data_IF_383772244217
#
_entry.id   IF_383772244217
#
_cell.length_a   1.000
_cell.length_b   1.000
_cell.length_c   1.000
_cell.angle_alpha   90.00
_cell.angle_beta   90.00
_cell.angle_gamma   90.00
#
_symmetry.space_group_name_H-M   'P 1'
#
loop_
_entity.id
_entity.type
_entity.pdbx_description
1 polymer ?
#
# COMPACT_ATOMS: atom_id res chain seq x y z
N UNK A 1 10.64 5.48 -1.96
CA UNK A 1 10.44 5.72 -0.67
C UNK A 1 11.37 4.89 -0.23
N UNK A 2 12.61 4.51 0.63
CA UNK A 2 12.91 3.88 1.34
C UNK A 2 12.41 3.78 3.01
N UNK A 3 11.66 2.88 3.66
CA UNK A 3 11.30 2.74 5.19
C UNK A 3 12.20 1.67 5.43
N UNK A 4 13.07 2.53 5.81
CA UNK A 4 14.28 1.40 6.60
C UNK A 4 14.13 0.96 7.93
N UNK A 5 13.30 1.74 8.69
CA UNK A 5 13.13 1.09 10.10
C UNK A 5 11.96 0.87 9.86
N UNK A 6 11.07 0.30 9.27
CA UNK A 6 9.75 -0.30 8.88
C UNK A 6 8.11 0.51 9.86
N UNK A 7 8.25 1.39 10.10
CA UNK A 7 7.27 2.07 10.53
C UNK A 7 6.00 2.73 9.76
N UNK A 8 6.25 2.98 8.80
CA UNK A 8 5.78 3.69 7.67
C UNK A 8 4.64 2.43 6.92
N UNK A 9 4.96 1.26 6.59
CA UNK A 9 4.27 0.29 6.20
C UNK A 9 3.28 -0.14 7.09
N UNK A 10 3.77 -0.45 8.30
CA UNK A 10 2.53 -1.00 9.16
C UNK A 10 1.85 0.44 9.68
N UNK A 11 2.05 1.65 9.74
CA UNK A 11 1.28 2.87 9.90
C UNK A 11 0.23 3.26 8.87
N UNK A 12 0.05 2.71 7.51
CA UNK A 12 -0.51 2.76 6.70
C UNK A 12 -1.54 1.22 6.38
N UNK A 13 -1.38 0.52 7.34
CA UNK A 13 -1.72 -1.24 7.43
C UNK A 13 -0.94 -1.85 6.26
N UNK A 14 -0.46 -1.33 5.52
CA UNK A 14 0.24 -2.28 4.24
C UNK A 14 1.31 -2.40 4.88
N UNK A 15 1.47 -3.96 5.54
CA UNK A 15 2.27 -4.85 6.29
C UNK A 15 1.95 -6.06 5.99
N UNK A 16 2.85 -7.22 5.92
CA UNK A 16 3.53 -8.18 6.61
C UNK A 16 4.30 -8.55 7.87
N UNK A 17 3.55 -9.05 9.01
CA UNK A 17 4.95 -8.87 10.29
C UNK A 17 5.68 -10.30 9.31
N UNK A 18 4.83 -11.37 9.26
CA UNK A 18 5.65 -12.86 8.57
C UNK A 18 4.78 -12.85 6.94
N UNK A 19 5.38 -12.66 5.59
CA UNK A 19 5.16 -12.84 4.66
C UNK A 19 5.75 -14.57 4.26
N UNK A 20 4.36 -15.16 3.53
CA UNK A 20 4.98 -16.19 3.24
C UNK A 20 5.30 -17.50 4.63
N UNK A 21 4.95 -17.58 5.80
CA UNK A 21 5.03 -17.93 6.86
C UNK A 21 5.15 -19.92 6.35
N UNK A 22 6.16 -20.76 6.85
CA UNK A 22 6.46 -22.19 6.63
C UNK A 22 7.00 -22.08 5.27
N UNK A 23 7.28 -21.00 3.99
CA UNK A 23 7.88 -21.31 2.88
C UNK A 23 9.03 -20.37 2.62
N UNK A 24 9.25 -19.19 3.13
CA UNK A 24 9.80 -18.27 2.98
C UNK A 24 10.09 -17.63 4.12
N UNK A 25 9.08 -16.92 5.29
CA UNK A 25 8.88 -16.77 6.45
C UNK A 25 9.90 -15.53 6.44
N UNK A 26 9.69 -14.24 5.21
CA UNK A 26 10.05 -12.93 5.16
C UNK A 26 9.91 -12.10 5.79
N UNK A 27 10.32 -11.42 7.24
CA UNK A 27 9.67 -10.35 7.81
C UNK A 27 9.55 -8.99 7.34
N UNK A 28 8.23 -8.45 7.91
CA UNK A 28 8.53 -6.98 7.28
C UNK A 28 8.36 -6.32 5.92
N UNK A 29 7.82 -7.48 5.59
CA UNK A 29 7.28 -7.12 3.95
C UNK A 29 6.48 -6.22 3.80
N UNK A 30 6.31 -5.32 3.28
CA UNK A 30 5.39 -4.14 2.29
C UNK A 30 3.98 -5.13 1.79
N UNK A 31 2.96 -4.70 2.16
CA UNK A 31 1.96 -5.30 1.33
C UNK A 31 1.24 -4.88 0.10
N UNK A 32 0.93 -5.31 -1.05
CA UNK A 32 0.61 -4.31 -1.81
C UNK A 32 -0.38 -3.40 -2.08
N UNK A 33 -0.06 -2.09 -2.20
CA UNK A 33 -0.65 -0.81 -1.69
C UNK A 33 -0.56 0.20 -2.54
N UNK A 34 -2.30 0.83 -3.14
CA UNK A 34 -1.99 1.89 -3.58
C UNK A 34 -2.47 2.98 -2.78
N UNK A 35 -2.15 4.27 -2.37
CA UNK A 35 -2.14 5.26 -2.01
C UNK A 35 -2.61 7.11 -2.95
N UNK A 36 -3.90 7.78 -3.21
CA UNK A 36 -3.79 9.03 -3.19
C UNK A 36 -3.87 9.88 -2.52
N UNK A 37 -2.73 11.18 -2.54
CA UNK A 37 -2.45 11.62 -1.52
C UNK A 37 -2.94 12.77 -2.24
N UNK A 38 -3.49 14.35 -1.94
CA UNK A 38 -3.95 15.80 -2.26
C UNK A 38 -2.42 16.67 -1.88
N UNK A 39 -2.68 17.26 -2.41
CA UNK A 39 -1.85 18.67 -1.74
C UNK A 39 -1.95 19.14 -0.68
N UNK A 40 -2.83 18.81 0.10
CA UNK A 40 -3.14 19.26 1.57
C UNK A 40 -2.51 17.62 2.60
N UNK A 41 -2.31 16.72 1.77
CA UNK A 41 -1.60 15.60 2.73
C UNK A 41 -2.77 15.23 2.80
N UNK A 42 -3.65 14.92 2.27
CA UNK A 42 -4.83 14.12 2.71
C UNK A 42 -5.09 12.70 1.61
N UNK A 43 -5.63 11.89 2.44
CA UNK A 43 -5.36 10.80 1.91
C UNK A 43 -7.28 10.41 0.80
N UNK A 44 -6.86 10.39 -0.60
CA UNK A 44 -8.16 10.86 -1.23
C UNK A 44 -8.53 9.07 -1.50
N UNK A 45 -7.87 8.47 -2.05
CA UNK A 45 -8.19 7.08 -2.10
C UNK A 45 -6.77 6.05 -1.51
N UNK A 46 -7.48 5.21 -0.77
CA UNK A 46 -6.44 4.33 -0.53
C UNK A 46 -6.90 2.24 -0.42
N UNK A 47 -6.00 1.93 -1.21
CA UNK A 47 -6.16 0.25 -1.35
C UNK A 47 -5.05 -0.48 -0.70
N UNK A 48 -5.37 -1.97 0.01
CA UNK A 48 -4.01 -2.71 0.68
C UNK A 48 -4.54 -3.97 0.08
N UNK A 49 -3.83 -4.41 -0.19
CA UNK A 49 -4.11 -5.64 -1.36
C UNK A 49 -3.89 -7.07 -0.10
N UNK A 50 -5.15 -8.02 0.42
CA UNK A 50 -4.72 -8.98 1.16
C UNK A 50 -3.43 -10.26 -0.02
N UNK A 51 -4.12 -10.38 -1.31
CA UNK A 51 -3.17 -11.64 -1.98
C UNK A 51 -2.13 -10.67 -2.95
N UNK A 52 -0.84 -10.60 -2.22
CA UNK A 52 0.61 -9.89 -3.18
C UNK A 52 0.48 -10.12 -4.44
N UNK A 53 -0.41 -11.13 -5.05
CA UNK A 53 -0.39 -11.36 -6.64
C UNK A 53 -1.34 -10.59 -7.00
N UNK A 54 -2.33 -9.80 -6.63
CA UNK A 54 -3.04 -9.10 -7.34
C UNK A 54 -2.68 -7.56 -8.02
N UNK A 55 -3.46 -7.29 -7.98
CA UNK A 55 -3.17 -5.92 -9.01
C UNK A 55 -3.87 -4.67 -8.48
N UNK A 56 -3.57 -3.50 -8.40
CA UNK A 56 -4.24 -2.11 -7.85
C UNK A 56 -5.30 -1.76 -8.82
N UNK A 57 -6.37 -1.18 -8.51
CA UNK A 57 -7.23 -0.60 -9.70
C UNK A 57 -6.87 0.58 -10.04
N UNK A 58 -5.89 0.42 -10.92
CA UNK A 58 -5.86 1.11 -11.94
C UNK A 58 -6.66 2.64 -12.40
N UNK A 59 -8.08 1.83 -12.61
CA UNK A 59 -9.03 2.56 -13.45
C UNK A 59 -9.47 3.65 -12.09
N UNK A 60 -9.74 3.23 -10.67
CA UNK A 60 -10.01 4.25 -9.88
C UNK A 60 -9.06 5.09 -9.32
N UNK A 61 -7.94 4.54 -9.51
CA UNK A 61 -6.67 5.77 -8.66
C UNK A 61 -6.75 6.98 -10.07
N UNK A 62 -6.94 6.62 -11.66
CA UNK A 62 -7.14 7.66 -12.21
C UNK A 62 -8.33 8.55 -12.30
N UNK A 63 -9.28 7.79 -12.04
CA UNK A 63 -10.78 8.55 -11.99
C UNK A 63 -10.58 9.42 -10.16
N UNK A 64 -10.36 8.90 -9.21
CA UNK A 64 -9.86 9.60 -8.02
C UNK A 64 -8.76 10.82 -8.35
N UNK A 65 -7.57 10.56 -9.27
CA UNK A 65 -6.67 11.95 -9.41
C UNK A 65 -7.15 13.04 -10.38
N UNK A 66 -8.36 12.11 -11.47
CA UNK A 66 -9.41 13.36 -12.23
C UNK A 66 -10.30 14.25 -11.31
N UNK A 67 -10.83 13.99 -9.85
CA UNK A 67 -11.70 14.46 -8.94
C UNK A 67 -10.97 16.11 -8.63
N UNK A 68 -9.24 15.97 -8.58
CA UNK A 68 -8.12 16.33 -7.58
C UNK A 68 -7.46 17.31 -8.77
N UNK A 69 -7.87 17.46 -9.63
CA UNK A 69 -7.05 18.71 -11.01
C UNK A 69 -8.05 20.11 -10.98
#
# INVERSE_FOLDING_TARGET
MSDFNKEVAPAYGAFYDVWLPGKWDLKGVAKRSAFVIDKQGVVQYAEVLEVAGDEPNYAAIQECLKKLN
#
